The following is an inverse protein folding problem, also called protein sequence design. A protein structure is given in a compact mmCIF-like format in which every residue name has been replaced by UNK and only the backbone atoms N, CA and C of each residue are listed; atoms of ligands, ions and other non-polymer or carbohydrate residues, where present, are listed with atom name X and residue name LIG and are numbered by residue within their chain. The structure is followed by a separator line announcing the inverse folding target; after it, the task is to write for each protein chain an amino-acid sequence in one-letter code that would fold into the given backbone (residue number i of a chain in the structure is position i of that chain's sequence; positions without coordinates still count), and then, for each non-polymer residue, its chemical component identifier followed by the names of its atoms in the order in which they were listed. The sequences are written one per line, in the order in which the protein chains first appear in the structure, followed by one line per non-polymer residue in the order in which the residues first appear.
data_IF_534230786300
#
_entry.id   IF_534230786300
#
_cell.length_a   1.000
_cell.length_b   1.000
_cell.length_c   1.000
_cell.angle_alpha   90.00
_cell.angle_beta   90.00
_cell.angle_gamma   90.00
#
_symmetry.space_group_name_H-M   'P 1'
#
loop_
_entity.id
_entity.type
_entity.pdbx_description
1 polymer ?
#
# COMPACT_ATOMS: atom_id res chain seq x y z
N UNK A 1 56.66 6.21 -16.75
CA UNK A 1 57.52 4.90 -15.65
C UNK A 1 56.52 3.96 -15.30
N UNK A 2 56.71 2.36 -15.97
CA UNK A 2 55.39 1.38 -15.92
C UNK A 2 55.84 1.01 -13.95
N UNK A 3 54.88 1.18 -13.51
CA UNK A 3 54.65 0.80 -12.07
C UNK A 3 54.64 -1.26 -12.45
N UNK A 4 55.77 -1.20 -12.04
CA UNK A 4 55.67 -2.70 -11.79
C UNK A 4 55.18 -3.36 -10.84
N UNK A 5 53.67 -3.60 -10.76
CA UNK A 5 53.10 -4.70 -10.88
C UNK A 5 53.42 -5.83 -10.31
N UNK A 6 53.33 -6.41 -9.23
CA UNK A 6 54.40 -7.46 -9.31
C UNK A 6 53.09 -8.54 -8.29
N UNK A 7 52.56 -9.40 -9.93
CA UNK A 7 51.16 -10.19 -9.78
C UNK A 7 51.68 -11.06 -8.48
N UNK A 8 52.71 -11.52 -8.25
CA UNK A 8 52.98 -13.07 -7.06
C UNK A 8 52.29 -11.94 -5.46
N UNK A 9 53.17 -10.73 -5.54
CA UNK A 9 52.65 -9.86 -4.22
C UNK A 9 51.43 -9.94 -4.17
N UNK A 10 50.18 -9.46 -5.54
CA UNK A 10 48.89 -9.68 -5.23
C UNK A 10 48.24 -11.04 -4.89
N UNK A 11 48.70 -11.89 -5.48
CA UNK A 11 48.41 -13.50 -5.81
C UNK A 11 48.59 -13.67 -4.15
N UNK A 12 49.50 -13.95 -3.58
CA UNK A 12 49.98 -13.50 -2.12
C UNK A 12 48.91 -13.06 -0.97
N UNK A 13 48.65 -11.38 -1.74
CA UNK A 13 47.65 -10.67 -0.74
C UNK A 13 46.76 -11.49 -0.68
N UNK A 14 46.09 -11.72 -2.42
CA UNK A 14 44.82 -12.65 -1.79
C UNK A 14 44.42 -13.80 -1.34
N UNK A 15 45.27 -14.62 -1.42
CA UNK A 15 45.70 -15.95 -1.10
C UNK A 15 45.56 -15.79 0.44
N UNK A 16 46.43 -14.83 1.42
CA UNK A 16 46.34 -14.58 2.69
C UNK A 16 45.60 -13.86 3.40
N UNK A 17 44.26 -13.13 2.98
CA UNK A 17 43.42 -11.84 2.95
C UNK A 17 42.09 -13.17 2.42
N UNK A 18 42.10 -13.88 1.89
CA UNK A 18 40.49 -14.80 1.45
C UNK A 18 41.03 -16.09 1.94
N UNK A 19 41.97 -17.13 1.40
CA UNK A 19 42.31 -18.22 1.43
C UNK A 19 42.27 -18.72 3.16
N UNK A 20 43.17 -17.71 3.66
CA UNK A 20 43.91 -17.99 5.45
C UNK A 20 43.10 -16.95 6.48
N UNK A 21 42.08 -16.58 5.95
CA UNK A 21 41.32 -15.30 6.59
C UNK A 21 40.05 -16.39 6.82
N UNK A 22 39.93 -16.06 8.69
CA UNK A 22 39.07 -16.95 9.70
C UNK A 22 38.23 -16.87 9.49
N UNK A 23 37.21 -15.94 8.35
CA UNK A 23 35.93 -15.14 7.61
C UNK A 23 35.72 -16.57 6.25
N UNK A 24 36.78 -16.93 5.73
CA UNK A 24 36.99 -18.27 4.98
C UNK A 24 36.73 -18.89 5.32
N UNK A 25 37.42 -19.89 6.25
CA UNK A 25 37.66 -21.10 7.26
C UNK A 25 36.43 -21.51 8.13
N UNK A 26 35.70 -19.96 8.53
CA UNK A 26 34.51 -20.12 8.74
C UNK A 26 33.03 -20.34 8.32
N UNK A 27 33.45 -19.76 7.06
CA UNK A 27 32.40 -19.81 5.83
C UNK A 27 32.35 -21.39 4.96
N UNK A 28 33.52 -21.61 5.24
CA UNK A 28 33.72 -23.40 4.73
C UNK A 28 33.16 -24.48 5.65
N UNK A 29 33.06 -24.04 6.91
CA UNK A 29 32.98 -25.60 7.86
C UNK A 29 31.21 -25.07 8.39
N UNK A 30 30.69 -23.98 7.64
CA UNK A 30 29.34 -23.76 7.53
C UNK A 30 28.49 -24.59 6.08
N UNK A 31 28.10 -25.82 6.19
CA UNK A 31 27.33 -26.78 5.71
C UNK A 31 26.09 -26.39 5.44
N UNK A 32 25.77 -25.14 4.70
CA UNK A 32 24.34 -24.20 4.71
C UNK A 32 23.13 -25.60 4.37
N UNK A 33 23.71 -26.32 3.23
CA UNK A 33 22.56 -28.03 3.02
C UNK A 33 22.45 -28.75 4.63
N UNK A 34 23.31 -29.13 5.64
CA UNK A 34 23.19 -29.71 6.84
C UNK A 34 22.78 -28.71 7.59
N UNK A 35 22.82 -27.85 7.87
CA UNK A 35 22.26 -26.86 9.03
C UNK A 35 20.67 -26.28 8.52
N UNK A 36 20.57 -26.38 7.24
CA UNK A 36 18.88 -26.45 6.61
C UNK A 36 18.20 -27.60 6.73
N UNK A 37 18.79 -28.83 6.84
CA UNK A 37 18.54 -30.06 6.73
C UNK A 37 18.14 -30.41 8.20
N UNK A 38 18.80 -29.77 9.55
CA UNK A 38 18.80 -30.17 10.57
C UNK A 38 17.48 -28.91 10.93
N UNK A 39 17.02 -27.79 10.60
CA UNK A 39 16.30 -26.72 10.70
C UNK A 39 14.87 -27.56 10.10
N UNK A 40 15.07 -28.19 9.02
CA UNK A 40 14.09 -28.35 8.53
C UNK A 40 13.73 -29.70 9.43
N UNK A 41 14.28 -31.01 10.12
CA UNK A 41 14.33 -31.66 10.87
C UNK A 41 13.84 -31.27 12.36
N UNK A 42 14.41 -30.19 12.79
CA UNK A 42 13.72 -30.02 14.07
C UNK A 42 12.48 -29.14 14.32
N UNK A 43 11.88 -28.37 12.61
CA UNK A 43 10.70 -28.18 12.73
C UNK A 43 9.92 -29.04 12.25
N UNK A 44 8.71 -29.86 12.86
CA UNK A 44 7.77 -30.27 12.54
C UNK A 44 6.61 -29.84 11.54
N UNK A 45 7.26 -29.45 10.05
CA UNK A 45 6.74 -29.01 8.76
C UNK A 45 5.91 -29.77 8.00
N UNK A 46 5.62 -31.09 8.46
CA UNK A 46 4.83 -31.97 8.23
C UNK A 46 3.56 -32.02 8.85
N UNK A 47 2.14 -31.74 8.40
CA UNK A 47 0.45 -31.78 8.87
C UNK A 47 0.63 -33.29 9.22
N UNK A 48 0.86 -33.97 10.10
CA UNK A 48 0.91 -35.50 10.34
C UNK A 48 -0.36 -35.80 10.96
N UNK A 49 -1.38 -35.10 11.22
CA UNK A 49 -2.83 -35.10 11.34
C UNK A 49 -4.08 -35.20 10.41
N UNK A 50 -3.93 -36.49 10.01
CA UNK A 50 -5.16 -36.25 8.96
C UNK A 50 -6.15 -35.10 9.01
N UNK A 51 -6.87 -34.90 9.85
CA UNK A 51 -8.33 -34.51 9.99
C UNK A 51 -7.83 -33.05 9.97
N UNK A 52 -6.64 -32.97 10.76
CA UNK A 52 -5.82 -30.87 10.76
C UNK A 52 -5.59 -31.02 9.00
N UNK A 53 -5.10 -31.91 7.99
CA UNK A 53 -4.93 -31.69 6.97
C UNK A 53 -5.92 -31.13 6.38
N UNK A 54 -7.00 -32.51 6.37
CA UNK A 54 -7.95 -32.39 5.59
C UNK A 54 -8.63 -30.94 6.11
N UNK A 55 -8.66 -30.21 7.05
CA UNK A 55 -9.43 -29.13 7.59
C UNK A 55 -8.69 -27.91 6.92
N UNK A 56 -7.29 -27.86 6.99
CA UNK A 56 -6.51 -26.93 6.19
C UNK A 56 -6.52 -26.99 4.84
N UNK A 57 -6.88 -28.13 3.95
CA UNK A 57 -7.35 -27.99 2.50
C UNK A 57 -8.30 -27.14 2.35
N UNK A 58 -9.31 -27.19 3.21
CA UNK A 58 -10.92 -26.97 3.19
C UNK A 58 -10.81 -25.08 3.24
N UNK A 59 -10.34 -24.66 4.31
CA UNK A 59 -10.12 -23.37 5.12
C UNK A 59 -8.69 -22.69 3.40
N UNK A 60 -7.84 -23.11 3.30
CA UNK A 60 -7.53 -23.04 2.08
C UNK A 60 -8.20 -23.40 0.31
N UNK A 61 -9.05 -23.85 0.43
CA UNK A 61 -10.20 -23.64 -0.39
C UNK A 61 -11.15 -22.26 -0.38
N UNK A 62 -11.36 -22.12 0.85
CA UNK A 62 -12.67 -20.75 1.51
C UNK A 62 -11.91 -19.13 0.94
N UNK A 63 -10.47 -19.57 1.30
CA UNK A 63 -9.37 -18.74 1.53
C UNK A 63 -9.24 -18.16 -0.32
N UNK A 64 -9.11 -18.97 -1.46
CA UNK A 64 -8.82 -18.59 -2.75
C UNK A 64 -10.08 -18.53 -3.31
N UNK A 65 -11.42 -18.92 -2.55
CA UNK A 65 -12.91 -18.36 -3.03
C UNK A 65 -13.17 -17.11 -2.52
N UNK A 66 -12.62 -16.75 -1.65
CA UNK A 66 -13.22 -15.56 -0.49
C UNK A 66 -12.18 -14.63 -1.58
N UNK A 67 -10.84 -14.75 -2.02
CA UNK A 67 -9.84 -14.04 -2.46
C UNK A 67 -10.40 -13.87 -4.09
N UNK A 68 -11.15 -14.48 -5.15
CA UNK A 68 -11.54 -14.04 -5.58
C UNK A 68 -12.76 -13.48 -5.79
N UNK A 69 -13.85 -13.12 -4.83
CA UNK A 69 -14.74 -12.59 -5.03
C UNK A 69 -14.61 -11.08 -4.26
N UNK A 70 -13.47 -11.04 -3.56
CA UNK A 70 -12.85 -10.00 -3.27
C UNK A 70 -12.78 -9.51 -4.57
N UNK A 71 -11.59 -9.70 -5.65
CA UNK A 71 -10.99 -9.25 -6.55
C UNK A 71 -12.49 -8.53 -7.57
N UNK A 72 -13.26 -9.60 -7.84
CA UNK A 72 -14.38 -8.99 -8.96
C UNK A 72 -14.85 -7.85 -8.24
N UNK A 73 -15.47 -7.52 -6.62
CA UNK A 73 -15.70 -6.61 -6.33
C UNK A 73 -14.94 -5.21 -6.04
N UNK A 74 -13.43 -5.52 -6.24
CA UNK A 74 -12.74 -4.28 -6.27
C UNK A 74 -12.54 -4.05 -7.80
N UNK A 75 -12.77 -5.02 -9.23
CA UNK A 75 -12.86 -4.56 -10.27
C UNK A 75 -14.38 -3.90 -10.37
N UNK A 76 -15.41 -4.28 -9.63
CA UNK A 76 -16.61 -3.67 -10.19
C UNK A 76 -16.38 -2.32 -9.58
N UNK A 77 -16.15 -1.87 -8.48
CA UNK A 77 -15.65 -0.79 -7.88
C UNK A 77 -15.10 0.22 -8.83
N UNK A 78 -13.90 -0.16 -9.49
CA UNK A 78 -13.14 0.44 -10.07
C UNK A 78 -13.91 1.08 -11.44
N UNK A 79 -14.53 -0.12 -11.66
CA UNK A 79 -15.30 0.36 -13.16
C UNK A 79 -16.66 1.51 -12.75
N UNK A 80 -17.03 1.55 -11.58
CA UNK A 80 -17.71 3.15 -11.22
C UNK A 80 -16.87 4.18 -11.14
N UNK A 81 -15.77 3.98 -10.25
CA UNK A 81 -15.32 4.86 -9.19
C UNK A 81 -14.53 5.96 -10.39
N UNK A 82 -14.18 5.37 -11.57
CA UNK A 82 -13.79 6.33 -12.81
C UNK A 82 -14.34 6.84 -13.71
N UNK A 83 -15.41 6.49 -13.99
CA UNK A 83 -16.53 7.27 -14.61
C UNK A 83 -17.16 8.37 -13.47
N UNK A 84 -17.16 8.18 -12.73
CA UNK A 84 -17.13 9.11 -11.67
C UNK A 84 -16.30 10.36 -11.17
N UNK A 85 -15.01 9.65 -11.00
CA UNK A 85 -13.87 10.68 -11.01
C UNK A 85 -13.77 11.54 -12.71
N UNK A 86 -14.06 10.52 -13.36
CA UNK A 86 -13.64 11.33 -15.12
C UNK A 86 -15.13 12.63 -15.34
N UNK A 87 -16.08 12.42 -14.68
CA UNK A 87 -17.79 13.50 -14.52
C UNK A 87 -17.21 14.53 -13.58
N UNK A 88 -16.47 13.94 -12.29
CA UNK A 88 -16.02 15.26 -11.38
C UNK A 88 -14.67 16.04 -12.05
N UNK A 89 -13.96 15.43 -12.36
CA UNK A 89 -13.06 15.99 -13.30
C UNK A 89 -13.65 16.93 -14.29
N UNK A 90 -14.75 16.49 -15.57
CA UNK A 90 -15.22 17.26 -16.17
C UNK A 90 -15.72 18.30 -15.90
N UNK A 91 -16.45 18.48 -14.70
CA UNK A 91 -17.29 19.28 -14.14
C UNK A 91 -16.33 20.56 -14.03
N UNK A 92 -15.73 20.07 -13.25
CA UNK A 92 -13.97 20.93 -12.21
C UNK A 92 -13.74 21.84 -13.83
N UNK A 93 -13.52 21.24 -14.58
CA UNK A 93 -12.83 21.53 -15.35
C UNK A 93 -13.60 22.80 -16.75
N UNK A 94 -15.32 22.79 -16.44
CA UNK A 94 -16.07 23.39 -16.78
C UNK A 94 -16.37 24.37 -16.61
N UNK A 95 -16.42 24.69 -14.90
CA UNK A 95 -16.32 25.48 -13.93
C UNK A 95 -15.30 26.39 -13.79
N UNK A 96 -14.13 26.34 -14.13
CA UNK A 96 -12.75 26.63 -13.84
C UNK A 96 -12.75 27.48 -15.35
N UNK A 97 -12.95 26.71 -16.69
CA UNK A 97 -12.91 27.24 -18.10
C UNK A 97 -13.87 28.48 -17.94
N UNK A 98 -15.15 28.48 -17.06
CA UNK A 98 -16.28 29.32 -17.35
C UNK A 98 -16.11 30.65 -16.30
N UNK A 99 -15.42 30.50 -15.09
CA UNK A 99 -15.28 30.83 -14.16
C UNK A 99 -13.40 31.51 -13.91
N UNK A 100 -13.01 31.95 -14.60
CA UNK A 100 -11.18 31.52 -14.55
C UNK A 100 -10.89 32.44 -13.34
N UNK A 101 -11.71 33.10 -12.75
CA UNK A 101 -11.08 33.45 -10.91
C UNK A 101 -11.63 32.89 -9.65
N UNK A 102 -12.25 31.79 -9.77
CA UNK A 102 -12.71 30.44 -9.33
C UNK A 102 -11.64 30.13 -7.92
N UNK A 103 -10.76 30.94 -7.16
CA UNK A 103 -9.52 30.34 -6.77
C UNK A 103 -9.75 30.92 -4.90
N UNK A 104 -9.76 29.62 -4.59
CA UNK A 104 -9.45 29.42 -3.00
C UNK A 104 -10.49 30.36 -2.18
N UNK A 105 -11.28 31.07 -2.57
CA UNK A 105 -12.27 31.66 -1.64
C UNK A 105 -13.10 31.15 -1.12
N UNK A 106 -14.16 30.67 -0.27
CA UNK A 106 -15.96 30.61 0.08
C UNK A 106 -16.77 31.62 -0.71
N UNK A 107 -16.99 30.60 -1.37
CA UNK A 107 -18.43 31.13 -2.40
C UNK A 107 -19.40 30.96 -1.87
N UNK A 108 -20.48 31.67 -1.70
CA UNK A 108 -22.18 31.89 -1.32
C UNK A 108 -23.14 31.90 -2.84
N UNK A 109 -23.42 30.86 -3.10
CA UNK A 109 -24.37 30.63 -4.14
C UNK A 109 -25.82 29.83 -3.68
N UNK A 110 -26.63 31.15 -3.40
CA UNK A 110 -28.01 31.26 -2.86
C UNK A 110 -28.09 30.53 -1.42
N UNK A 111 -28.26 29.37 -1.12
CA UNK A 111 -28.49 28.94 0.04
C UNK A 111 -27.09 28.28 0.84
N UNK A 112 -26.14 27.76 -0.03
CA UNK A 112 -25.06 27.26 -0.28
C UNK A 112 -24.01 27.87 0.06
N UNK A 113 -23.37 27.76 0.97
CA UNK A 113 -21.46 28.01 1.03
C UNK A 113 -20.86 27.33 0.74
N UNK A 114 -19.76 27.06 -0.15
CA UNK A 114 -18.85 25.94 -0.82
C UNK A 114 -17.37 27.00 -0.59
N UNK A 115 -16.05 25.92 -0.48
CA UNK A 115 -14.98 26.32 -0.49
C UNK A 115 -14.52 25.57 -2.32
N UNK A 116 -14.23 26.55 -3.44
CA UNK A 116 -13.80 25.73 -4.30
C UNK A 116 -12.07 25.91 -4.41
N UNK A 117 -11.48 24.88 -4.96
CA UNK A 117 -9.94 24.69 -5.38
C UNK A 117 -9.81 24.03 -6.33
N UNK A 118 -9.48 24.12 -7.55
CA UNK A 118 -8.74 23.54 -8.43
C UNK A 118 -7.47 23.10 -8.56
N UNK A 119 -6.52 23.57 -7.97
CA UNK A 119 -5.18 23.10 -7.50
C UNK A 119 -4.80 22.37 -7.00
N UNK A 120 -6.39 21.62 -6.10
CA UNK A 120 -5.74 20.45 -5.28
C UNK A 120 -5.67 19.15 -5.90
N UNK A 121 -4.82 18.42 -5.21
CA UNK A 121 -4.48 17.12 -6.09
C UNK A 121 -5.91 15.76 -5.83
N UNK A 122 -6.22 15.89 -4.73
CA UNK A 122 -7.61 14.69 -4.84
C UNK A 122 -8.75 15.80 -4.81
N UNK A 123 -9.39 14.87 -5.63
CA UNK A 123 -10.91 15.37 -6.29
C UNK A 123 -11.83 16.00 -5.00
N UNK A 124 -11.79 14.71 -4.17
CA UNK A 124 -12.68 15.09 -2.26
C UNK A 124 -11.93 16.59 -2.17
N UNK A 125 -10.63 17.14 -2.16
CA UNK A 125 -10.44 18.46 -1.48
C UNK A 125 -10.92 19.46 -2.16
N UNK A 126 -10.79 19.46 -3.59
CA UNK A 126 -11.38 20.77 -4.49
C UNK A 126 -12.60 21.12 -4.21
N UNK A 127 -13.57 20.87 -3.64
CA UNK A 127 -15.02 21.03 -2.69
C UNK A 127 -14.97 21.11 -1.64
N UNK A 128 -15.08 21.69 -0.76
CA UNK A 128 -15.46 21.57 1.03
C UNK A 128 -16.33 22.55 0.95
N UNK A 129 -17.41 21.82 1.94
CA UNK A 129 -18.13 22.79 2.70
C UNK A 129 -19.50 23.33 1.75
N UNK A 130 -20.45 22.38 1.27
CA UNK A 130 -21.65 22.51 0.68
C UNK A 130 -22.62 22.47 1.80
N UNK A 131 -22.82 23.95 2.23
CA UNK A 131 -23.37 23.85 3.57
C UNK A 131 -24.34 24.88 3.35
N UNK A 132 -25.44 24.63 4.08
CA UNK A 132 -26.81 25.54 3.66
C UNK A 132 -26.86 26.74 4.50
N UNK A 133 -27.10 28.05 4.17
CA UNK A 133 -26.84 29.15 5.15
C UNK A 133 -27.32 29.23 5.82
N UNK A 134 -28.97 28.38 5.97
CA UNK A 134 -29.74 28.86 6.85
C UNK A 134 -30.73 27.07 7.57
N UNK A 135 -30.39 27.20 8.63
CA UNK A 135 -30.42 25.32 9.28
C UNK A 135 -31.56 24.83 8.93
N UNK A 136 -31.93 23.90 8.66
CA UNK A 136 -32.55 22.83 8.71
C UNK A 136 -31.61 20.98 7.54
N UNK A 137 -30.66 20.16 8.06
CA UNK A 137 -30.37 19.68 8.06
C UNK A 137 -30.70 18.59 7.43
N UNK A 138 -31.28 18.44 6.26
CA UNK A 138 -31.90 17.03 5.55
C UNK A 138 -30.46 16.29 4.71
N UNK A 139 -29.62 15.90 5.04
CA UNK A 139 -28.28 15.02 5.09
C UNK A 139 -29.31 14.04 4.66
N UNK A 140 -28.72 13.10 3.17
CA UNK A 140 -29.77 11.92 3.21
C UNK A 140 -29.04 10.65 4.07
N UNK A 141 -29.48 10.45 5.22
CA UNK A 141 -29.60 9.76 6.41
C UNK A 141 -29.25 7.97 5.87
N UNK A 142 -27.95 7.83 5.44
CA UNK A 142 -26.95 6.61 5.45
C UNK A 142 -25.43 6.99 5.02
N UNK A 143 -25.11 7.69 5.85
CA UNK A 143 -23.26 7.71 6.22
C UNK A 143 -23.05 7.75 7.79
N UNK A 144 -23.38 6.37 8.63
CA UNK A 144 -23.02 6.12 9.89
C UNK A 144 -21.17 6.10 9.75
N UNK A 145 -20.66 7.33 10.20
CA UNK A 145 -18.75 7.12 10.60
C UNK A 145 -18.50 7.21 12.41
N UNK A 146 -18.28 6.05 12.62
CA UNK A 146 -18.04 5.95 14.12
C UNK A 146 -16.47 6.30 14.57
N UNK A 147 -16.61 7.10 15.45
CA UNK A 147 -15.26 7.46 16.27
C UNK A 147 -14.56 8.65 16.37
N UNK A 148 -14.04 9.42 17.19
CA UNK A 148 -13.92 8.50 18.72
C UNK A 148 -13.17 10.19 19.26
N UNK A 149 -13.14 10.19 20.51
CA UNK A 149 -11.87 11.01 21.50
C UNK A 149 -12.50 12.30 22.13
N UNK A 150 -12.56 12.08 23.14
CA UNK A 150 -12.66 13.22 24.69
C UNK A 150 -12.30 14.41 24.73
N UNK A 151 -12.56 15.43 25.25
CA UNK A 151 -12.19 16.33 26.09
C UNK A 151 -12.14 16.12 27.67
N UNK A 152 -11.15 16.19 27.78
CA UNK A 152 -10.75 16.19 30.09
C UNK A 152 -12.26 17.72 30.40
N UNK A 153 -12.20 17.47 31.97
CA UNK A 153 -12.77 18.40 33.09
C UNK A 153 -12.16 19.76 32.73
#
# INVERSE_FOLDING_TARGET
MAHNFNEDAFIKLVEDLVERSDFYSSGVEFDWAREFIEYVDCVDLEIADRQVAENVACDLMDVDSAKKELNKMQNEHKKIEKPLKDFIKMKTDNITNTCPLIEHVSYRFREFVFTFDSKKRAISDRLSGLLPTSGKVFLPSNIAFVNSVSVPM
#
